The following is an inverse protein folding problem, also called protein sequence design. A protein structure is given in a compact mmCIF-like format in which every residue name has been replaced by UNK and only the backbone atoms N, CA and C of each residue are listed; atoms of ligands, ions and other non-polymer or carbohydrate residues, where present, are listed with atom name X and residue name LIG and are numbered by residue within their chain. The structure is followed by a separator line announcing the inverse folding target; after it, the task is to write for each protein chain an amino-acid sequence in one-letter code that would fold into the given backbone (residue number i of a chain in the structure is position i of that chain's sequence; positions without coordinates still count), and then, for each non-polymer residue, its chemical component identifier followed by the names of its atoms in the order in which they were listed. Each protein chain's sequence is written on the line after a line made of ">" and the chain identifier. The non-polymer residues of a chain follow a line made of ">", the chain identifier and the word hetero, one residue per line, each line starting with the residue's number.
data_IF_463493394751
#
_entry.id   IF_463493394751
#
_cell.length_a   1.000
_cell.length_b   1.000
_cell.length_c   1.000
_cell.angle_alpha   90.00
_cell.angle_beta   90.00
_cell.angle_gamma   90.00
#
_symmetry.space_group_name_H-M   'P 1'
#
loop_
_entity.id
_entity.type
_entity.pdbx_description
1 polymer ?
#
# COMPACT_ATOMS: atom_id res chain seq x y z
N UNK A 1 -15.42 8.21 -13.61
CA UNK A 1 -15.28 6.86 -13.46
C UNK A 1 -16.74 6.91 -14.42
N UNK A 2 -17.15 4.82 -14.21
CA UNK A 2 -17.78 4.52 -14.96
C UNK A 2 -18.49 3.79 -14.41
N UNK A 3 -19.72 3.48 -14.45
CA UNK A 3 -20.88 2.67 -13.01
C UNK A 3 -21.91 1.70 -14.30
N UNK A 4 -22.24 0.52 -14.44
CA UNK A 4 -23.07 -0.28 -14.86
C UNK A 4 -23.68 -0.68 -14.12
N UNK A 5 -25.25 -0.92 -14.50
CA UNK A 5 -26.23 -1.64 -13.91
C UNK A 5 -26.82 -2.13 -14.91
N UNK A 6 -26.57 -3.45 -15.37
CA UNK A 6 -26.77 -4.45 -15.94
C UNK A 6 -28.18 -5.74 -15.45
N UNK A 7 -29.19 -5.81 -16.39
CA UNK A 7 -29.83 -7.21 -16.58
C UNK A 7 -30.88 -7.18 -15.11
N UNK A 8 -31.14 -5.80 -14.95
CA UNK A 8 -32.55 -5.53 -13.62
C UNK A 8 -31.26 -5.46 -12.66
N UNK A 9 -29.96 -4.57 -12.66
CA UNK A 9 -29.40 -4.80 -11.62
C UNK A 9 -28.78 -5.96 -11.02
N UNK A 10 -28.97 -7.11 -11.38
CA UNK A 10 -28.15 -8.48 -11.46
C UNK A 10 -26.62 -8.08 -11.26
N UNK A 11 -26.51 -7.22 -12.02
CA UNK A 11 -24.67 -6.96 -12.41
C UNK A 11 -24.62 -5.74 -12.23
N UNK A 12 -23.65 -5.13 -11.21
CA UNK A 12 -23.61 -3.52 -10.65
C UNK A 12 -21.80 -3.63 -10.94
N UNK A 13 -21.31 -3.16 -11.77
CA UNK A 13 -19.68 -2.69 -12.07
C UNK A 13 -19.48 -1.32 -11.75
N UNK A 14 -18.56 -1.03 -11.08
CA UNK A 14 -17.80 0.45 -11.10
C UNK A 14 -16.22 0.19 -11.57
N UNK A 15 -15.93 1.31 -12.27
CA UNK A 15 -14.75 1.46 -12.74
C UNK A 15 -13.95 2.65 -12.76
N UNK A 16 -12.98 2.39 -11.72
CA UNK A 16 -12.78 4.41 -11.87
C UNK A 16 -10.93 4.33 -12.24
N UNK A 17 -10.86 4.80 -13.38
CA UNK A 17 -9.60 5.65 -13.53
C UNK A 17 -9.07 6.83 -13.04
N UNK A 18 -7.93 7.02 -12.29
CA UNK A 18 -7.67 8.02 -11.59
C UNK A 18 -6.40 8.46 -11.64
N UNK A 19 -6.17 9.28 -11.46
CA UNK A 19 -4.79 10.26 -11.19
C UNK A 19 -4.79 11.54 -10.19
N UNK A 20 -3.89 11.37 -9.14
CA UNK A 20 -3.47 12.20 -7.97
C UNK A 20 -2.18 12.54 -7.88
N UNK A 21 -2.54 14.28 -7.81
CA UNK A 21 -1.20 14.98 -8.15
C UNK A 21 -1.14 15.97 -6.51
N UNK A 22 0.04 15.79 -5.52
CA UNK A 22 0.71 16.36 -4.57
C UNK A 22 1.83 17.03 -5.19
N UNK A 23 1.47 18.31 -5.05
CA UNK A 23 2.78 19.07 -4.77
C UNK A 23 3.30 19.27 -3.47
N UNK A 24 4.82 19.70 -3.24
CA UNK A 24 5.02 20.44 -2.29
C UNK A 24 5.02 19.23 -1.12
N UNK A 25 5.71 17.88 -1.56
CA UNK A 25 5.75 17.10 -0.74
C UNK A 25 6.37 17.27 0.00
N UNK A 26 6.95 17.75 1.81
CA UNK A 26 7.79 17.27 2.43
C UNK A 26 8.67 16.24 1.82
N UNK A 27 10.06 16.37 2.14
CA UNK A 27 11.12 15.16 1.88
C UNK A 27 11.93 15.86 2.75
N UNK A 28 12.63 14.90 3.18
CA UNK A 28 14.41 15.08 4.00
C UNK A 28 15.48 15.07 3.21
N UNK A 29 16.08 15.92 3.28
CA UNK A 29 17.71 16.10 3.07
C UNK A 29 18.37 14.93 3.81
N UNK A 30 19.25 14.16 2.69
CA UNK A 30 20.28 12.96 3.98
C UNK A 30 20.71 13.85 5.36
N UNK A 31 21.36 12.91 5.67
CA UNK A 31 22.09 13.95 7.32
C UNK A 31 23.39 14.19 6.19
N UNK A 32 24.22 13.31 5.21
CA UNK A 32 25.90 13.55 5.01
C UNK A 32 25.53 15.18 4.22
N UNK A 33 24.79 15.10 3.56
CA UNK A 33 24.49 16.55 2.67
C UNK A 33 24.34 17.87 3.57
N UNK A 34 23.32 17.67 4.81
CA UNK A 34 23.16 18.62 5.70
C UNK A 34 24.54 19.10 6.51
N UNK A 35 25.39 17.50 6.57
CA UNK A 35 26.43 18.18 7.80
C UNK A 35 27.40 18.84 6.69
N UNK A 36 27.64 18.64 5.66
CA UNK A 36 28.47 19.26 4.53
C UNK A 36 28.15 20.59 4.65
N UNK A 37 26.58 20.71 4.25
CA UNK A 37 26.16 22.20 3.82
C UNK A 37 26.58 23.17 5.15
N UNK A 38 26.33 22.77 6.86
CA UNK A 38 26.82 23.08 7.21
C UNK A 38 28.22 23.68 8.17
N UNK A 39 29.19 23.07 7.15
CA UNK A 39 30.12 23.18 7.18
C UNK A 39 30.40 25.04 6.80
N UNK A 40 29.64 25.53 5.84
CA UNK A 40 29.63 26.57 4.75
C UNK A 40 28.99 27.43 5.12
N UNK A 41 27.51 26.93 5.72
CA UNK A 41 26.66 27.97 6.22
C UNK A 41 26.46 27.99 7.26
N UNK A 42 25.92 29.41 8.06
CA UNK A 42 25.86 30.13 9.14
C UNK A 42 24.67 29.69 9.96
N UNK A 43 23.86 29.29 9.22
CA UNK A 43 22.10 28.83 9.42
C UNK A 43 22.18 27.37 9.48
N UNK A 44 21.72 26.28 10.85
CA UNK A 44 21.80 25.28 10.88
C UNK A 44 20.24 24.60 9.94
N UNK A 45 20.70 23.53 9.12
CA UNK A 45 20.05 22.85 8.07
C UNK A 45 19.79 21.53 8.85
N UNK A 46 19.94 21.38 10.41
CA UNK A 46 18.83 20.36 10.83
C UNK A 46 17.69 20.19 10.75
N UNK A 47 16.81 21.17 10.55
CA UNK A 47 15.36 20.98 10.20
C UNK A 47 15.17 21.36 8.63
N UNK A 48 15.70 21.61 7.93
CA UNK A 48 15.70 22.14 6.34
C UNK A 48 14.84 20.78 5.56
N UNK A 49 13.43 21.23 5.53
CA UNK A 49 12.46 20.11 4.55
C UNK A 49 12.97 21.21 3.22
N UNK A 50 13.07 20.23 2.42
CA UNK A 50 12.37 20.34 1.14
C UNK A 50 11.18 19.61 0.32
N UNK A 51 11.03 19.45 -0.92
CA UNK A 51 10.28 19.08 -1.43
C UNK A 51 10.05 18.19 -2.22
N UNK A 52 9.24 17.44 -2.63
CA UNK A 52 9.25 16.45 -4.26
C UNK A 52 7.51 16.55 -4.58
N UNK A 53 7.38 15.98 -5.73
CA UNK A 53 6.14 15.82 -6.15
C UNK A 53 5.86 14.71 -6.02
N UNK A 54 4.96 14.15 -6.22
CA UNK A 54 4.19 12.81 -6.37
C UNK A 54 3.02 12.72 -7.01
N UNK A 55 3.09 11.83 -8.30
CA UNK A 55 1.67 11.37 -8.93
C UNK A 55 1.48 10.16 -8.61
N UNK A 56 0.20 9.86 -8.18
CA UNK A 56 -0.76 8.35 -7.79
C UNK A 56 -1.32 8.11 -9.13
N UNK A 57 -1.47 7.43 -9.75
CA UNK A 57 -2.04 6.84 -11.17
C UNK A 57 -2.60 5.35 -10.64
N UNK A 58 -3.87 5.46 -11.19
CA UNK A 58 -4.23 3.65 -11.03
C UNK A 58 -5.44 3.29 -11.99
N UNK A 59 -6.36 2.11 -11.48
CA UNK A 59 -7.40 1.85 -11.87
C UNK A 59 -8.03 1.08 -10.59
N UNK A 60 -9.08 1.03 -10.94
CA UNK A 60 -10.25 0.58 -9.38
C UNK A 60 -11.28 -0.04 -10.01
N UNK A 61 -11.43 -1.58 -9.72
CA UNK A 61 -12.70 -2.06 -10.46
C UNK A 61 -13.46 -2.66 -9.52
N UNK A 62 -15.02 -2.72 -9.34
CA UNK A 62 -15.75 -3.41 -8.22
C UNK A 62 -16.74 -3.90 -9.04
N UNK A 63 -17.13 -4.85 -8.46
CA UNK A 63 -18.14 -6.01 -9.15
C UNK A 63 -19.42 -6.47 -8.40
N UNK A 64 -20.22 -6.11 -8.28
CA UNK A 64 -21.57 -7.41 -7.69
C UNK A 64 -22.15 -8.01 -8.77
N UNK A 65 -21.88 -9.75 -8.51
CA UNK A 65 -23.31 -10.37 -9.01
C UNK A 65 -23.91 -10.99 -8.95
N UNK A 66 -25.55 -10.82 -8.54
CA UNK A 66 -26.26 -11.98 -7.87
C UNK A 66 -26.73 -12.92 -9.40
N UNK A 67 -25.91 -13.94 -9.26
CA UNK A 67 -25.97 -15.00 -10.55
C UNK A 67 -27.16 -15.55 -10.52
N UNK A 68 -28.01 -15.61 -9.09
CA UNK A 68 -29.46 -16.25 -9.13
C UNK A 68 -30.09 -15.29 -7.06
N UNK A 69 -30.92 -15.38 -7.30
CA UNK A 69 -31.48 -15.31 -5.85
C UNK A 69 -30.52 -15.82 -4.67
N UNK A 70 -29.63 -16.47 -4.55
CA UNK A 70 -29.46 -17.81 -3.33
C UNK A 70 -27.78 -17.22 -3.86
N UNK A 71 -27.61 -17.03 -4.63
CA UNK A 71 -25.97 -17.15 -4.74
C UNK A 71 -25.09 -15.58 -5.44
N UNK A 72 -24.48 -14.91 -4.55
CA UNK A 72 -23.96 -13.51 -4.88
C UNK A 72 -22.55 -13.75 -4.87
N UNK A 73 -21.93 -12.91 -6.08
CA UNK A 73 -20.43 -12.74 -6.15
C UNK A 73 -20.54 -11.20 -5.71
N UNK A 74 -18.85 -10.87 -5.12
CA UNK A 74 -18.69 -9.59 -5.51
C UNK A 74 -16.79 -9.65 -5.15
N UNK A 75 -16.97 -8.96 -6.46
CA UNK A 75 -15.23 -8.62 -6.52
C UNK A 75 -14.97 -7.17 -6.53
N UNK A 76 -13.46 -7.13 -6.31
CA UNK A 76 -12.49 -6.11 -6.53
C UNK A 76 -11.26 -6.09 -6.89
N UNK A 77 -10.95 -4.76 -7.59
CA UNK A 77 -9.38 -4.79 -7.96
C UNK A 77 -9.18 -3.76 -8.02
N UNK A 78 -7.81 -3.46 -7.54
CA UNK A 78 -7.36 -1.92 -7.53
C UNK A 78 -5.76 -2.40 -7.69
N UNK A 79 -5.31 -1.61 -8.89
CA UNK A 79 -4.15 -1.06 -9.08
C UNK A 79 -3.49 0.27 -9.18
N UNK A 80 -2.69 0.81 -8.37
CA UNK A 80 -2.06 1.99 -8.05
C UNK A 80 -0.48 1.72 -8.78
N UNK A 81 0.16 2.88 -9.49
CA UNK A 81 1.53 3.46 -9.38
C UNK A 81 1.75 4.84 -8.67
N UNK A 82 2.95 4.62 -8.18
CA UNK A 82 3.19 5.94 -7.93
C UNK A 82 4.51 6.47 -7.79
N UNK A 83 4.82 7.61 -8.62
CA UNK A 83 5.52 8.65 -9.40
C UNK A 83 5.90 9.57 -8.06
N UNK A 84 7.32 9.70 -7.74
CA UNK A 84 7.87 10.73 -7.29
C UNK A 84 8.80 11.55 -8.37
N UNK A 85 8.85 12.79 -8.15
CA UNK A 85 8.83 14.23 -9.43
C UNK A 85 9.54 15.21 -8.47
N UNK A 86 10.79 15.89 -9.39
CA UNK A 86 11.05 17.87 -8.62
C UNK A 86 11.22 16.94 -7.72
N UNK A 87 12.58 16.76 -7.54
CA UNK A 87 13.39 16.07 -5.94
C UNK A 87 14.11 17.59 -5.37
N UNK A 88 14.04 17.91 -4.29
CA UNK A 88 14.76 18.77 -3.45
C UNK A 88 15.03 20.11 -4.32
N UNK A 89 13.94 21.14 -5.05
CA UNK A 89 13.62 22.13 -5.78
C UNK A 89 14.66 23.34 -5.60
N UNK A 90 14.20 23.61 -3.79
CA UNK A 90 15.11 24.73 -3.36
C UNK A 90 16.64 24.16 -3.07
N UNK A 91 16.98 22.95 -2.37
CA UNK A 91 18.27 22.76 -2.26
C UNK A 91 19.25 23.60 -3.47
N UNK A 92 18.91 23.42 -4.98
CA UNK A 92 19.90 24.07 -5.71
C UNK A 92 20.43 25.09 -5.52
N UNK A 93 19.63 26.19 -4.81
CA UNK A 93 19.64 26.99 -4.41
C UNK A 93 20.34 27.78 -3.02
N UNK A 94 20.54 26.68 -2.20
CA UNK A 94 21.18 26.27 -1.24
C UNK A 94 22.56 26.39 -1.23
N UNK A 95 23.10 24.99 -2.53
CA UNK A 95 24.25 24.66 -3.06
C UNK A 95 25.06 25.78 -3.56
N UNK A 96 24.31 26.34 -4.22
CA UNK A 96 24.73 27.65 -4.85
C UNK A 96 25.26 28.82 -3.79
N UNK A 97 24.99 29.06 -2.74
CA UNK A 97 25.16 29.55 -1.45
C UNK A 97 26.51 29.35 -1.65
N UNK A 98 25.91 28.14 -0.71
CA UNK A 98 27.66 27.34 -0.02
C UNK A 98 28.78 27.11 -0.97
N UNK A 99 28.71 27.16 -2.32
CA UNK A 99 29.73 27.30 -2.95
C UNK A 99 30.50 28.76 -3.40
N UNK A 100 29.56 29.77 -3.24
CA UNK A 100 30.20 31.07 -3.05
C UNK A 100 30.72 31.35 -2.14
N UNK A 101 30.13 30.99 -0.58
CA UNK A 101 30.73 31.05 1.07
C UNK A 101 31.85 30.25 0.21
N UNK A 102 32.50 29.01 0.26
CA UNK A 102 33.13 28.27 0.04
C UNK A 102 34.71 28.89 -0.29
N UNK A 103 34.68 29.52 -1.55
CA UNK A 103 35.22 30.19 -2.62
C UNK A 103 35.61 31.86 -2.37
N UNK A 104 34.87 32.33 -1.02
CA UNK A 104 34.98 33.44 -0.21
C UNK A 104 35.86 33.04 1.10
N UNK A 105 35.97 31.53 1.09
CA UNK A 105 37.06 31.03 2.28
C UNK A 105 38.32 30.63 1.97
N UNK A 106 38.39 30.38 0.43
CA UNK A 106 39.42 30.20 -0.14
C UNK A 106 39.53 28.72 -0.28
N UNK A 107 38.53 28.13 -0.05
CA UNK A 107 38.24 26.83 -0.37
C UNK A 107 38.11 26.17 -2.12
N UNK A 108 38.26 25.33 -2.03
CA UNK A 108 37.49 24.65 -3.39
C UNK A 108 36.27 24.04 -3.47
N UNK A 109 35.15 25.10 -4.16
CA UNK A 109 33.49 24.76 -4.07
C UNK A 109 33.33 23.60 -4.59
N UNK A 110 33.88 22.86 -5.62
CA UNK A 110 33.65 21.24 -5.69
C UNK A 110 33.65 20.37 -5.34
N UNK A 111 35.20 20.30 -4.89
CA UNK A 111 35.24 19.74 -3.16
C UNK A 111 34.68 19.76 -2.60
N UNK A 112 34.35 20.89 -1.68
CA UNK A 112 33.54 21.59 -0.14
C UNK A 112 32.03 21.18 -0.59
N UNK A 113 31.32 21.12 -1.65
CA UNK A 113 29.98 20.54 -1.74
C UNK A 113 29.68 19.65 -2.81
N UNK A 114 30.71 18.27 -3.17
CA UNK A 114 30.38 17.44 -3.83
C UNK A 114 29.39 16.46 -3.23
N UNK A 115 29.94 16.09 -2.17
CA UNK A 115 28.24 15.28 -1.49
C UNK A 115 26.77 15.79 -1.85
N UNK A 116 26.26 17.19 -1.76
CA UNK A 116 25.40 18.02 -2.27
C UNK A 116 25.04 17.68 -3.98
N UNK A 117 26.28 17.97 -4.49
CA UNK A 117 26.05 17.68 -5.85
C UNK A 117 25.58 16.26 -6.29
N UNK A 118 26.70 15.98 -6.10
CA UNK A 118 26.35 14.52 -6.31
C UNK A 118 24.94 13.71 -5.94
N UNK A 119 24.61 14.11 -4.59
CA UNK A 119 22.90 13.74 -4.28
C UNK A 119 22.40 14.84 -5.04
N UNK A 120 22.23 15.56 -5.52
CA UNK A 120 21.24 16.65 -6.98
C UNK A 120 21.26 15.75 -7.92
N UNK A 121 22.25 15.12 -8.58
CA UNK A 121 22.47 14.78 -9.49
C UNK A 121 21.58 13.36 -9.35
N UNK A 122 22.04 12.64 -8.46
CA UNK A 122 21.60 11.32 -8.83
C UNK A 122 19.86 11.60 -8.37
N UNK A 123 19.96 12.76 -7.73
CA UNK A 123 17.74 12.99 -7.85
C UNK A 123 17.39 13.15 -9.33
N UNK A 124 17.84 13.99 -9.99
CA UNK A 124 17.94 14.22 -11.02
C UNK A 124 17.58 13.14 -11.97
N UNK A 125 15.83 13.32 -12.55
CA UNK A 125 15.35 12.43 -13.58
C UNK A 125 15.38 11.06 -13.17
N UNK A 126 15.52 11.22 -11.74
CA UNK A 126 14.66 10.04 -10.55
C UNK A 126 13.14 9.62 -10.72
N UNK A 127 13.22 8.79 -11.42
CA UNK A 127 11.37 8.26 -11.16
C UNK A 127 11.44 7.28 -10.43
N UNK A 128 10.86 7.39 -9.04
CA UNK A 128 10.77 6.14 -8.29
C UNK A 128 9.60 5.73 -8.37
N UNK A 129 9.40 4.71 -8.70
CA UNK A 129 7.90 3.58 -9.37
C UNK A 129 7.67 2.95 -8.15
N UNK A 130 6.78 3.12 -7.39
CA UNK A 130 6.24 2.16 -6.41
C UNK A 130 4.44 1.19 -7.02
N UNK A 131 4.86 0.51 -7.30
CA UNK A 131 3.71 -0.16 -8.19
C UNK A 131 2.74 -1.14 -6.57
N UNK A 132 1.49 -1.36 -6.86
CA UNK A 132 0.63 -2.01 -5.81
C UNK A 132 -0.59 -2.16 -6.60
N UNK A 133 -1.03 -3.96 -5.93
CA UNK A 133 -1.63 -4.71 -6.46
C UNK A 133 -2.71 -5.40 -5.76
N UNK A 134 -4.05 -5.15 -5.38
CA UNK A 134 -4.62 -5.82 -4.50
C UNK A 134 -5.80 -6.47 -5.47
N UNK A 135 -6.55 -7.27 -4.92
CA UNK A 135 -7.42 -7.85 -5.24
C UNK A 135 -8.13 -9.07 -4.10
N UNK A 136 -9.85 -8.63 -4.12
CA UNK A 136 -10.68 -9.47 -3.78
C UNK A 136 -11.61 -10.00 -3.91
N UNK A 137 -12.12 -11.12 -3.62
CA UNK A 137 -13.40 -11.88 -4.15
C UNK A 137 -14.02 -12.98 -3.04
N UNK A 138 -15.29 -12.22 -3.11
CA UNK A 138 -16.16 -12.87 -1.83
C UNK A 138 -17.32 -13.81 -2.67
N UNK A 139 -17.71 -15.13 -2.28
CA UNK A 139 -19.01 -16.03 -3.32
C UNK A 139 -19.61 -16.39 -1.98
N UNK A 140 -20.76 -16.46 -1.87
CA UNK A 140 -21.59 -16.72 -0.89
C UNK A 140 -22.99 -17.25 -1.98
N UNK A 141 -23.33 -18.56 -1.09
CA UNK A 141 -24.50 -19.23 -1.67
C UNK A 141 -25.47 -19.45 -0.57
N UNK A 142 -26.45 -19.39 -0.25
CA UNK A 142 -27.79 -19.69 0.14
C UNK A 142 -28.77 -20.81 0.20
N UNK A 143 -29.18 -21.69 0.91
CA UNK A 143 -29.72 -22.86 0.76
C UNK A 143 -31.32 -22.44 1.30
N UNK A 144 -32.27 -22.01 0.46
CA UNK A 144 -33.34 -21.62 1.15
C UNK A 144 -34.13 -22.58 1.33
N UNK A 145 -33.93 -23.74 0.55
CA UNK A 145 -34.75 -24.91 0.79
C UNK A 145 -34.14 -26.38 0.67
N UNK A 146 -35.39 -27.79 0.99
CA UNK A 146 -34.53 -29.16 1.28
C UNK A 146 -33.96 -29.16 2.56
N UNK A 147 -33.21 -29.95 2.59
CA UNK A 147 -33.08 -30.67 4.16
C UNK A 147 -31.35 -29.11 4.80
N UNK A 148 -31.02 -28.87 3.32
CA UNK A 148 -29.90 -27.56 4.04
C UNK A 148 -30.67 -26.66 4.40
N UNK A 149 -32.05 -25.93 4.00
CA UNK A 149 -32.23 -24.28 4.60
C UNK A 149 -31.99 -23.96 5.75
N UNK A 150 -31.58 -22.63 5.43
CA UNK A 150 -31.14 -21.78 6.41
C UNK A 150 -29.77 -22.08 6.55
N UNK A 151 -28.93 -22.96 6.17
CA UNK A 151 -27.71 -23.10 5.44
C UNK A 151 -26.81 -21.66 4.29
N UNK A 152 -26.12 -21.00 4.69
CA UNK A 152 -25.20 -20.11 4.19
C UNK A 152 -23.72 -20.33 3.82
N UNK A 153 -22.94 -20.74 2.49
CA UNK A 153 -21.51 -21.27 3.01
C UNK A 153 -21.18 -20.32 1.78
N UNK A 154 -19.48 -19.71 1.57
CA UNK A 154 -18.96 -19.08 1.22
C UNK A 154 -17.93 -18.56 1.23
N UNK A 155 -17.21 -18.51 0.50
CA UNK A 155 -15.48 -17.94 0.46
C UNK A 155 -15.21 -16.93 0.12
N UNK A 156 -14.06 -15.89 0.63
CA UNK A 156 -13.21 -15.25 0.53
C UNK A 156 -12.11 -15.03 0.67
N UNK A 157 -11.87 -14.86 -0.69
CA UNK A 157 -10.32 -14.78 -1.21
C UNK A 157 -9.71 -12.91 -1.25
N UNK A 158 -8.58 -12.64 -0.86
CA UNK A 158 -7.70 -11.51 -1.29
C UNK A 158 -6.20 -11.93 -1.77
N UNK A 159 -5.96 -11.31 -2.99
CA UNK A 159 -4.62 -11.27 -3.34
C UNK A 159 -4.28 -10.18 -2.88
N UNK A 160 -2.58 -10.00 -2.73
CA UNK A 160 -2.14 -8.84 -2.31
C UNK A 160 -0.62 -9.26 -3.17
N UNK A 161 -0.22 -8.12 -3.76
CA UNK A 161 1.02 -8.13 -4.74
C UNK A 161 2.21 -8.15 -4.03
N UNK A 162 3.22 -8.51 -4.25
CA UNK A 162 4.61 -8.20 -3.13
C UNK A 162 5.16 -7.13 -3.62
N UNK A 163 5.85 -6.60 -2.98
CA UNK A 163 6.75 -5.04 -2.54
C UNK A 163 8.20 -5.13 -2.43
N UNK A 164 8.36 -3.84 -3.04
CA UNK A 164 9.83 -3.91 -2.87
C UNK A 164 9.84 -3.36 -1.67
N UNK A 165 11.19 -4.03 -1.03
CA UNK A 165 12.21 -3.38 0.38
C UNK A 165 12.88 -2.85 0.09
N UNK A 166 13.49 -1.44 0.61
CA UNK A 166 14.60 -1.16 0.53
C UNK A 166 15.85 -1.65 1.17
N UNK A 167 16.76 -1.51 0.62
CA UNK A 167 18.03 -1.84 1.07
C UNK A 167 18.63 -1.19 2.89
N UNK A 168 19.14 -1.89 3.48
CA UNK A 168 19.99 -0.94 4.62
C UNK A 168 21.26 -0.26 4.35
N UNK A 169 21.31 0.68 4.50
CA UNK A 169 22.63 1.21 4.32
C UNK A 169 23.35 1.96 5.43
N UNK A 170 24.32 1.50 5.92
CA UNK A 170 25.20 2.05 7.40
C UNK A 170 26.62 2.64 6.53
N UNK A 171 26.66 4.42 7.08
CA UNK A 171 27.99 4.88 6.76
C UNK A 171 28.17 4.44 5.27
N UNK A 172 27.38 4.46 4.44
CA UNK A 172 27.39 4.63 2.63
C UNK A 172 27.87 2.60 2.62
N UNK A 173 27.57 1.57 2.78
CA UNK A 173 27.94 0.40 3.20
C UNK A 173 26.53 -0.27 3.17
N UNK A 174 26.38 -0.78 1.70
CA UNK A 174 25.16 -1.78 1.97
C UNK A 174 24.64 -2.75 2.46
N UNK A 175 24.72 -3.00 4.09
CA UNK A 175 24.65 -4.16 4.80
C UNK A 175 23.33 -4.76 4.43
N UNK A 176 22.42 -4.53 3.82
CA UNK A 176 21.25 -5.78 3.42
C UNK A 176 20.80 -5.10 2.43
N UNK A 177 20.63 -5.65 1.19
CA UNK A 177 20.47 -5.83 -0.08
C UNK A 177 18.76 -5.19 -0.66
N UNK A 178 18.49 -4.81 -1.34
CA UNK A 178 16.52 -4.58 -1.25
C UNK A 178 16.09 -6.13 -1.77
N UNK A 179 14.98 -6.63 -0.88
CA UNK A 179 14.29 -7.34 -1.15
C UNK A 179 12.60 -7.19 -1.75
N UNK A 180 12.24 -8.17 -2.80
CA UNK A 180 10.86 -7.81 -2.53
C UNK A 180 10.20 -8.90 -1.85
N UNK A 181 8.71 -9.14 -1.21
CA UNK A 181 8.20 -9.64 -0.36
C UNK A 181 7.41 -10.16 -1.72
N UNK A 182 7.05 -11.68 -1.20
CA UNK A 182 6.43 -12.11 -1.87
C UNK A 182 4.89 -12.09 -2.40
N UNK A 183 4.30 -12.27 -3.04
CA UNK A 183 3.16 -12.00 -3.50
C UNK A 183 2.03 -13.21 -2.57
N UNK A 184 0.57 -12.98 -2.14
CA UNK A 184 0.14 -13.99 -1.29
C UNK A 184 -1.15 -13.89 -1.54
N UNK A 185 -2.06 -15.00 -0.64
CA UNK A 185 -3.22 -15.07 -1.35
C UNK A 185 -3.59 -15.07 0.20
N UNK A 186 -4.83 -14.84 0.74
CA UNK A 186 -5.99 -15.11 1.80
C UNK A 186 -6.48 -15.80 1.50
N UNK A 187 -7.43 -16.76 2.18
CA UNK A 187 -8.20 -17.76 1.30
C UNK A 187 -9.19 -17.88 3.27
N UNK A 188 -10.92 -17.56 3.14
CA UNK A 188 -11.03 -17.27 4.26
C UNK A 188 -12.79 -17.75 3.44
N UNK A 189 -13.02 -19.07 4.22
CA UNK A 189 -14.11 -20.03 4.15
C UNK A 189 -15.03 -19.59 5.59
N UNK A 190 -16.20 -19.40 5.18
CA UNK A 190 -17.18 -19.10 5.91
C UNK A 190 -18.42 -20.37 5.97
N UNK A 191 -19.03 -20.71 7.16
CA UNK A 191 -20.66 -21.22 6.66
C UNK A 191 -21.42 -21.18 7.57
N UNK A 192 -22.19 -20.41 7.84
CA UNK A 192 -24.10 -19.66 8.87
C UNK A 192 -24.68 -20.79 8.40
N UNK A 193 -25.24 -20.86 9.84
CA UNK A 193 -26.69 -21.34 9.52
C UNK A 193 -28.08 -20.64 10.63
N UNK A 194 -28.81 -20.38 10.05
CA UNK A 194 -30.01 -19.37 10.46
C UNK A 194 -31.35 -19.90 10.54
N UNK A 195 -32.19 -20.65 12.13
CA UNK A 195 -32.85 -21.23 12.09
C UNK A 195 -33.88 -20.66 13.35
N UNK A 196 -34.97 -20.15 12.90
CA UNK A 196 -36.33 -19.68 13.93
C UNK A 196 -36.54 -20.86 14.85
N UNK A 197 -35.84 -20.84 16.49
CA UNK A 197 -36.80 -21.22 17.47
C UNK A 197 -37.46 -20.72 18.32
N UNK A 198 -38.87 -21.26 18.45
CA UNK A 198 -40.00 -20.44 19.14
C UNK A 198 -39.75 -18.91 18.76
N UNK A 199 -40.02 -18.03 19.51
CA UNK A 199 -39.72 -16.79 19.67
C UNK A 199 -38.71 -16.25 18.43
N UNK A 200 -37.52 -16.90 18.89
CA UNK A 200 -36.19 -16.24 19.07
C UNK A 200 -35.50 -16.68 17.25
N UNK A 201 -34.86 -15.89 16.17
CA UNK A 201 -34.06 -15.89 15.40
C UNK A 201 -32.63 -16.21 16.12
N UNK A 202 -31.95 -17.73 15.99
CA UNK A 202 -30.76 -18.39 16.24
C UNK A 202 -29.96 -17.95 14.87
N UNK A 203 -28.95 -17.57 14.55
CA UNK A 203 -27.60 -17.83 13.80
C UNK A 203 -26.45 -18.24 14.36
N UNK A 204 -25.92 -19.16 13.95
CA UNK A 204 -24.62 -19.71 14.30
C UNK A 204 -23.32 -19.42 13.00
N UNK A 205 -22.21 -18.86 13.38
CA UNK A 205 -21.79 -18.86 12.17
C UNK A 205 -20.24 -19.45 12.39
N UNK A 206 -19.27 -20.25 11.55
CA UNK A 206 -17.90 -20.31 11.39
C UNK A 206 -17.11 -19.50 10.11
N UNK A 207 -16.47 -18.90 10.54
CA UNK A 207 -15.31 -18.29 9.74
C UNK A 207 -13.72 -19.15 10.13
N UNK A 208 -13.21 -19.65 8.85
CA UNK A 208 -12.03 -20.17 9.12
C UNK A 208 -11.09 -18.88 8.45
N UNK A 209 -10.48 -18.03 8.93
CA UNK A 209 -9.16 -17.10 8.40
C UNK A 209 -8.04 -17.35 7.85
N UNK A 210 -7.36 -17.31 7.07
CA UNK A 210 -5.96 -17.83 6.10
C UNK A 210 -6.45 -19.24 6.50
N UNK A 211 -7.32 -20.47 5.57
CA UNK A 211 -7.63 -21.36 5.95
C UNK A 211 -6.01 -22.37 5.73
N UNK A 212 -5.00 -22.08 4.52
CA UNK A 212 -3.97 -22.12 4.09
C UNK A 212 -2.80 -22.03 5.21
N UNK A 213 -2.99 -21.13 5.86
CA UNK A 213 -1.88 -20.77 7.14
C UNK A 213 -0.58 -20.11 6.57
N UNK A 214 -1.20 -19.16 5.76
CA UNK A 214 -0.18 -18.49 3.88
C UNK A 214 0.77 -17.48 5.50
N UNK A 215 2.13 -17.41 5.76
CA UNK A 215 2.92 -17.12 6.14
C UNK A 215 3.56 -16.06 5.24
N UNK A 216 3.75 -14.75 5.58
CA UNK A 216 4.51 -14.16 4.83
C UNK A 216 4.89 -13.02 5.47
N UNK A 217 5.46 -12.37 5.02
CA UNK A 217 6.64 -11.06 5.99
C UNK A 217 5.85 -9.89 4.96
N UNK A 218 5.05 -9.29 5.72
CA UNK A 218 4.03 -8.39 5.32
C UNK A 218 4.74 -6.72 5.97
N UNK A 219 6.15 -6.92 6.93
CA UNK A 219 6.92 -5.54 7.38
C UNK A 219 7.03 -4.75 6.16
N UNK A 220 7.36 -2.95 7.00
CA UNK A 220 7.93 -2.04 5.62
C UNK A 220 9.26 -2.25 5.52
N UNK A 221 10.07 -2.79 6.21
CA UNK A 221 11.18 -3.03 6.28
C UNK A 221 12.42 -4.16 7.02
N UNK A 222 13.58 -4.21 7.27
CA UNK A 222 14.33 -5.12 7.80
C UNK A 222 14.13 -5.22 9.53
N UNK A 223 13.68 -3.79 10.33
CA UNK A 223 14.09 -3.71 11.46
C UNK A 223 12.52 -4.40 12.30
N UNK A 224 11.38 -4.20 11.25
CA UNK A 224 10.34 -4.44 11.54
C UNK A 224 9.38 -5.55 11.06
N UNK A 225 9.81 -6.66 11.07
CA UNK A 225 9.36 -7.59 10.54
C UNK A 225 7.85 -8.18 11.16
N UNK A 226 6.99 -8.03 10.13
CA UNK A 226 5.04 -8.45 10.27
C UNK A 226 5.17 -9.47 9.44
N UNK A 227 4.27 -10.65 9.95
CA UNK A 227 3.73 -11.81 9.30
C UNK A 227 2.21 -11.37 9.26
N UNK A 228 1.81 -12.37 7.96
CA UNK A 228 0.65 -12.52 7.94
C UNK A 228 -0.17 -12.76 9.34
N UNK A 229 -1.32 -13.01 9.25
CA UNK A 229 -1.72 -13.74 10.77
C UNK A 229 -1.98 -14.86 10.79
N UNK A 230 -1.59 -15.86 11.41
CA UNK A 230 -1.75 -17.16 11.50
C UNK A 230 -3.15 -17.85 11.59
N UNK A 231 -3.72 -18.38 10.97
CA UNK A 231 -5.04 -19.77 10.73
C UNK A 231 -5.81 -19.18 12.05
N UNK A 232 -6.71 -18.52 11.72
CA UNK A 232 -7.93 -18.56 13.15
C UNK A 232 -9.24 -18.81 12.81
N UNK A 233 -9.61 -19.85 13.69
CA UNK A 233 -11.33 -20.29 13.93
C UNK A 233 -12.10 -19.68 14.48
N UNK A 234 -13.44 -18.63 14.33
CA UNK A 234 -13.98 -17.75 14.45
C UNK A 234 -15.46 -18.37 14.10
N UNK A 235 -15.74 -18.48 15.62
CA UNK A 235 -17.50 -18.98 16.12
C UNK A 235 -18.09 -17.99 16.55
N UNK A 236 -19.09 -17.75 16.04
CA UNK A 236 -20.28 -16.67 16.76
C UNK A 236 -21.70 -17.06 16.73
N UNK A 237 -22.21 -16.53 17.67
CA UNK A 237 -23.79 -17.31 17.92
C UNK A 237 -24.16 -15.46 17.87
N UNK A 238 -25.64 -15.54 17.44
CA UNK A 238 -26.76 -14.25 17.13
C UNK A 238 -27.96 -15.04 17.54
N UNK A 239 -28.56 -14.36 18.79
CA UNK A 239 -29.86 -14.73 18.97
C UNK A 239 -30.69 -13.27 18.79
N UNK A 240 -31.58 -12.86 17.54
CA UNK A 240 -32.30 -11.75 17.94
C UNK A 240 -34.08 -12.18 18.09
N UNK A 241 -34.59 -11.39 18.99
CA UNK A 241 -36.08 -11.62 19.33
C UNK A 241 -36.60 -10.94 18.81
#
# INVERSE_FOLDING_TARGET
>A
SARFKLFAGKVEATITRFETKQENLQAAISNPVRDELNLLLAPDLANSIDYRDRTSTGWEYQVLVNLNRNWTLLGSYSRNQTEFTRFFPLLGAVLTKARAIASSQGLDPDEATMLTRDYLEDQEGVVSLTRRVTSSLTTRYSFTEGRLKGITTGIAARYTLGRERPGVTISGVQVLPPIRSESYILTNPFVSYRRKFGRFNWTLQLNVNNVFDEKVDIGNGYTWTRYTEPRQYVTTATVAF
#
